data_IF_614071800034
#
_entry.id   IF_614071800034
#
_cell.length_a   1.000
_cell.length_b   1.000
_cell.length_c   1.000
_cell.angle_alpha   90.00
_cell.angle_beta   90.00
_cell.angle_gamma   90.00
#
_symmetry.space_group_name_H-M   'P 1'
#
loop_
_entity.id
_entity.type
_entity.pdbx_description
1 polymer ?
#
# COMPACT_ATOMS: atom_id res chain seq x y z
N UNK A 1 -0.23 17.42 3.73
CA UNK A 1 0.01 15.52 3.65
C UNK A 1 0.14 15.52 4.44
N UNK A 2 0.12 14.31 5.50
CA UNK A 2 0.57 13.77 6.01
C UNK A 2 2.10 13.14 5.53
N UNK A 3 3.10 12.36 5.97
CA UNK A 3 4.04 11.89 5.06
C UNK A 3 4.19 10.01 5.31
N UNK A 4 3.86 9.30 4.40
CA UNK A 4 4.09 7.79 4.34
C UNK A 4 5.24 7.67 5.21
N UNK A 5 5.34 6.45 5.46
CA UNK A 5 6.64 5.59 6.63
C UNK A 5 7.88 5.50 5.33
N UNK A 6 7.34 5.27 3.82
CA UNK A 6 8.30 5.14 2.69
C UNK A 6 9.08 6.78 2.45
N UNK A 7 8.39 7.73 2.40
CA UNK A 7 8.79 9.05 2.14
C UNK A 7 9.60 9.11 3.29
N UNK A 8 9.16 8.90 4.80
CA UNK A 8 10.52 9.18 5.99
C UNK A 8 11.59 8.14 5.88
N UNK A 9 11.37 7.28 5.10
CA UNK A 9 12.63 5.98 5.06
C UNK A 9 13.59 6.56 3.93
N UNK A 10 13.18 7.05 2.75
CA UNK A 10 13.74 7.69 1.63
C UNK A 10 14.29 9.05 1.87
N UNK A 11 13.55 9.88 2.84
CA UNK A 11 14.16 11.03 3.47
C UNK A 11 15.49 10.47 4.78
N UNK A 12 15.16 9.67 5.60
CA UNK A 12 16.46 9.20 6.36
C UNK A 12 17.41 8.78 5.63
N UNK A 13 16.94 8.04 4.54
CA UNK A 13 18.44 7.15 4.15
C UNK A 13 18.70 8.32 3.11
N UNK A 14 18.20 9.34 2.31
CA UNK A 14 19.02 10.09 2.04
C UNK A 14 20.19 11.50 2.81
N UNK A 15 19.87 11.47 4.05
CA UNK A 15 20.99 11.71 5.06
C UNK A 15 22.04 11.31 5.28
N UNK A 16 22.27 9.82 5.45
CA UNK A 16 22.90 8.78 5.45
C UNK A 16 24.58 9.58 4.81
N UNK A 17 25.51 9.56 5.84
CA UNK A 17 26.88 10.00 4.54
C UNK A 17 26.81 11.59 5.07
N UNK A 18 25.54 12.27 5.58
CA UNK A 18 25.31 14.17 5.73
C UNK A 18 25.68 14.43 6.97
N UNK A 19 26.20 15.30 7.08
CA UNK A 19 26.09 16.35 8.05
C UNK A 19 24.52 17.10 8.05
N UNK A 20 24.24 16.20 9.48
CA UNK A 20 22.28 17.19 9.86
C UNK A 20 22.73 18.70 9.81
N UNK A 21 21.54 19.87 9.26
CA UNK A 21 22.13 21.22 9.71
C UNK A 21 20.47 21.39 10.50
N UNK A 22 21.19 22.07 11.80
CA UNK A 22 19.73 22.55 12.65
C UNK A 22 19.51 23.64 12.73
N UNK A 23 18.80 24.05 11.65
CA UNK A 23 18.11 25.67 11.12
C UNK A 23 17.96 26.72 12.49
N UNK A 24 17.81 26.44 13.46
CA UNK A 24 17.32 26.93 14.60
C UNK A 24 18.73 27.13 15.87
N UNK A 25 19.58 26.43 15.50
CA UNK A 25 20.63 26.96 15.83
C UNK A 25 22.11 26.13 15.26
N UNK A 26 23.14 26.77 14.51
CA UNK A 26 23.81 26.07 13.92
C UNK A 26 25.08 25.50 14.31
N UNK A 27 25.06 25.63 16.07
CA UNK A 27 26.40 25.29 17.23
C UNK A 27 25.61 23.76 17.28
N UNK A 28 24.26 23.01 16.97
CA UNK A 28 23.82 21.79 17.02
C UNK A 28 23.98 20.87 15.59
N UNK A 29 24.52 21.57 14.63
CA UNK A 29 24.64 20.87 13.52
C UNK A 29 25.53 19.43 13.71
N UNK A 30 24.87 18.66 13.03
CA UNK A 30 25.44 17.11 13.16
C UNK A 30 25.60 16.23 14.52
N UNK A 31 24.52 17.41 15.45
CA UNK A 31 24.25 16.60 16.29
C UNK A 31 22.84 15.35 16.70
N UNK A 32 23.17 14.67 17.32
CA UNK A 32 21.87 13.22 17.27
C UNK A 32 20.12 14.14 17.75
N UNK A 33 20.25 15.01 17.99
CA UNK A 33 19.11 16.29 18.39
C UNK A 33 18.62 16.64 16.72
N UNK A 34 19.83 17.51 16.28
CA UNK A 34 19.68 17.39 14.71
C UNK A 34 18.91 16.96 13.85
N UNK A 35 19.18 15.81 13.76
CA UNK A 35 18.71 14.52 13.46
C UNK A 35 16.97 14.71 12.83
N UNK A 36 16.49 14.20 14.40
CA UNK A 36 15.00 14.27 15.00
C UNK A 36 14.69 15.58 14.64
N UNK A 37 15.14 16.93 14.44
CA UNK A 37 14.36 18.25 14.39
C UNK A 37 14.65 18.03 12.85
N UNK A 38 15.23 17.98 11.82
CA UNK A 38 15.28 17.18 10.46
C UNK A 38 13.99 16.50 10.13
N UNK A 39 13.85 15.48 11.01
CA UNK A 39 12.62 14.74 10.59
C UNK A 39 11.50 15.10 10.57
N UNK A 40 11.24 15.55 11.80
CA UNK A 40 9.68 16.23 12.48
C UNK A 40 9.87 17.63 11.55
N UNK A 41 10.21 18.16 11.32
CA UNK A 41 10.22 19.63 9.90
C UNK A 41 9.62 18.95 8.59
N UNK A 42 10.28 17.33 8.03
CA UNK A 42 9.86 17.01 7.03
C UNK A 42 8.49 16.36 7.13
N UNK A 43 8.27 16.01 8.14
CA UNK A 43 6.85 15.16 8.82
C UNK A 43 6.04 16.47 8.70
N UNK A 44 5.91 17.67 8.92
CA UNK A 44 5.00 18.73 9.15
C UNK A 44 4.56 18.71 10.49
N UNK A 45 5.51 17.79 11.73
CA UNK A 45 5.06 18.18 12.98
C UNK A 45 5.23 19.56 13.52
N UNK A 46 4.39 20.03 14.39
CA UNK A 46 5.11 21.62 14.56
C UNK A 46 5.72 21.61 16.04
N UNK A 47 5.82 23.14 15.48
CA UNK A 47 7.74 23.03 16.27
C UNK A 47 8.45 22.13 16.70
N UNK A 48 9.16 22.22 15.70
CA UNK A 48 10.27 20.88 15.41
C UNK A 48 11.41 21.46 16.23
N UNK A 49 11.70 22.24 16.67
CA UNK A 49 13.32 22.74 17.07
C UNK A 49 12.60 23.20 18.64
N UNK A 50 11.63 23.03 19.01
CA UNK A 50 11.21 22.82 20.66
C UNK A 50 12.39 22.52 21.58
N UNK A 51 12.38 21.07 21.05
CA UNK A 51 14.23 20.96 21.82
C UNK A 51 15.34 21.35 21.81
N UNK A 52 15.36 22.19 22.66
CA UNK A 52 17.24 23.15 21.87
C UNK A 52 18.08 22.81 23.32
N UNK A 53 17.94 21.28 24.30
CA UNK A 53 18.78 21.19 24.99
C UNK A 53 19.29 19.46 24.73
N UNK A 54 19.66 18.90 25.97
CA UNK A 54 20.62 17.69 25.62
C UNK A 54 19.40 16.58 25.55
N UNK A 55 19.40 15.58 24.67
CA UNK A 55 18.86 14.98 23.86
C UNK A 55 17.86 13.72 24.78
N UNK A 56 18.79 13.94 26.55
CA UNK A 56 17.65 13.24 27.43
C UNK A 56 16.95 14.20 28.01
N UNK A 57 16.20 15.35 27.50
CA UNK A 57 15.45 15.96 27.90
C UNK A 57 14.31 16.20 26.48
N UNK A 58 14.72 15.32 25.40
CA UNK A 58 13.46 15.47 24.22
C UNK A 58 12.42 14.40 24.74
N UNK A 59 12.64 13.79 25.56
CA UNK A 59 10.94 13.26 25.81
C UNK A 59 10.08 13.84 26.55
N UNK A 60 10.33 14.92 27.67
CA UNK A 60 9.61 15.32 28.51
C UNK A 60 9.02 16.92 27.70
N UNK A 61 9.71 17.19 27.09
CA UNK A 61 9.62 18.18 25.89
C UNK A 61 8.38 18.00 25.08
N UNK A 62 9.15 16.89 23.86
CA UNK A 62 8.13 16.57 23.02
C UNK A 62 6.58 15.86 23.27
N UNK A 63 6.78 15.35 24.13
CA UNK A 63 5.75 14.48 25.01
C UNK A 63 4.46 15.76 25.51
N UNK A 64 4.79 16.93 26.72
CA UNK A 64 4.54 17.74 27.09
C UNK A 64 3.27 18.89 25.50
N UNK A 65 4.29 18.86 24.70
CA UNK A 65 3.64 19.42 23.68
C UNK A 65 3.02 18.63 22.66
N UNK A 66 2.58 17.57 22.74
CA UNK A 66 1.56 16.85 21.67
C UNK A 66 3.07 16.50 20.76
N UNK A 67 4.09 16.70 20.60
CA UNK A 67 4.81 16.21 19.65
C UNK A 67 4.60 14.86 19.12
N UNK A 68 5.28 14.44 20.53
CA UNK A 68 5.03 12.63 20.66
C UNK A 68 4.33 12.05 21.60
N UNK A 69 4.24 10.82 21.37
CA UNK A 69 3.52 9.77 22.73
C UNK A 69 4.58 9.53 23.19
N UNK A 70 4.44 8.92 24.30
CA UNK A 70 5.10 7.51 25.07
C UNK A 70 4.64 6.60 24.52
N UNK A 71 5.94 5.30 24.22
CA UNK A 71 5.48 4.24 23.85
C UNK A 71 5.90 3.58 22.59
N UNK A 72 5.98 2.89 21.75
CA UNK A 72 6.49 2.17 20.67
C UNK A 72 5.30 3.09 19.88
N UNK A 73 5.40 2.50 17.76
CA UNK A 73 4.96 3.02 16.94
C UNK A 73 5.64 2.54 16.23
N UNK A 74 5.26 3.18 14.58
CA UNK A 74 5.62 2.48 13.52
C UNK A 74 6.73 3.54 13.38
N UNK A 75 7.16 4.92 13.24
CA UNK A 75 7.97 5.74 13.36
C UNK A 75 8.35 6.29 14.86
N UNK A 76 9.27 5.94 15.45
CA UNK A 76 10.27 6.19 16.98
C UNK A 76 10.65 7.04 16.91
N UNK A 77 11.47 7.58 17.58
CA UNK A 77 12.31 8.23 18.43
C UNK A 77 12.94 7.29 19.50
N UNK A 78 13.70 7.24 19.42
CA UNK A 78 14.02 6.05 20.97
C UNK A 78 15.63 6.74 21.37
N UNK A 79 14.97 7.24 22.75
CA UNK A 79 16.41 7.95 23.71
C UNK A 79 17.01 6.68 25.12
N UNK A 80 18.12 7.25 24.79
CA UNK A 80 19.01 6.71 25.78
C UNK A 80 19.40 7.73 27.10
N UNK A 81 18.88 8.07 28.17
CA UNK A 81 19.28 9.27 28.86
C UNK A 81 20.43 9.09 29.58
N UNK A 82 21.10 8.15 29.70
CA UNK A 82 22.48 7.61 30.20
C UNK A 82 23.68 8.03 28.99
N UNK A 83 23.06 7.95 27.96
CA UNK A 83 24.12 7.68 26.62
C UNK A 83 25.37 9.42 26.58
N UNK A 84 26.15 9.41 26.14
CA UNK A 84 26.69 10.30 25.64
C UNK A 84 27.02 11.11 26.84
N UNK A 85 28.15 10.28 27.80
CA UNK A 85 28.18 11.24 28.91
C UNK A 85 27.37 12.01 29.88
N UNK A 86 26.27 11.47 29.85
CA UNK A 86 24.87 11.95 31.20
C UNK A 86 24.37 13.19 29.94
N UNK A 87 24.53 13.48 28.45
CA UNK A 87 23.76 14.72 27.69
C UNK A 87 22.82 13.63 26.89
N UNK A 88 22.63 12.67 27.11
CA UNK A 88 21.39 11.29 26.54
C UNK A 88 22.43 10.81 24.66
N UNK A 89 21.63 10.55 24.40
CA UNK A 89 21.43 10.16 23.12
C UNK A 89 20.63 9.68 22.10
N UNK A 90 19.75 10.19 21.24
CA UNK A 90 18.66 9.65 20.49
C UNK A 90 18.74 9.55 19.16
N UNK A 91 18.10 8.66 18.42
CA UNK A 91 17.96 8.27 17.42
C UNK A 91 16.50 7.89 16.66
N UNK A 92 16.55 7.83 15.12
CA UNK A 92 15.39 7.55 14.63
C UNK A 92 15.25 5.81 14.89
N UNK A 93 14.15 5.47 14.61
CA UNK A 93 13.70 3.81 14.74
C UNK A 93 12.74 3.64 13.90
N UNK A 94 12.67 2.77 12.54
CA UNK A 94 11.55 2.27 11.86
C UNK A 94 11.71 0.62 11.54
N UNK A 95 10.57 -0.22 12.31
CA UNK A 95 11.25 -1.84 12.73
C UNK A 95 12.58 -2.18 13.37
N UNK A 96 13.12 -2.33 12.36
CA UNK A 96 14.76 -3.19 12.58
C UNK A 96 15.65 -1.90 12.27
N UNK A 97 15.14 -1.26 10.90
CA UNK A 97 16.35 -0.05 10.75
C UNK A 97 16.24 0.75 12.11
N UNK A 98 17.63 1.70 11.73
CA UNK A 98 17.74 3.16 12.91
C UNK A 98 18.47 3.82 12.04
N UNK A 99 18.42 5.29 12.19
CA UNK A 99 19.50 6.25 11.52
C UNK A 99 19.69 6.85 13.34
N UNK A 100 21.15 7.36 12.88
CA UNK A 100 22.05 8.15 13.89
C UNK A 100 22.59 8.95 13.47
N UNK A 101 22.61 10.15 13.97
CA UNK A 101 24.26 11.27 13.84
C UNK A 101 24.62 11.13 15.46
N UNK A 102 25.93 11.03 15.21
CA UNK A 102 26.59 11.45 16.48
C UNK A 102 26.93 12.56 17.04
N UNK A 103 27.79 12.35 18.06
CA UNK A 103 28.23 14.17 18.43
C UNK A 103 28.86 14.87 17.03
N UNK A 104 28.95 16.44 17.27
CA UNK A 104 29.31 17.60 16.87
C UNK A 104 29.90 17.19 15.45
N UNK A 105 29.38 17.26 14.24
CA UNK A 105 30.61 17.34 12.61
C UNK A 105 30.21 15.57 12.37
N UNK A 106 29.96 14.92 12.85
CA UNK A 106 29.38 13.32 12.20
C UNK A 106 28.15 13.21 11.41
N UNK A 107 28.76 12.67 10.51
CA UNK A 107 27.36 12.33 9.58
C UNK A 107 26.24 11.11 9.64
N UNK A 108 25.34 11.00 9.46
CA UNK A 108 23.69 9.90 9.80
C UNK A 108 24.59 8.83 9.37
N UNK A 109 24.32 7.93 10.44
CA UNK A 109 24.93 6.05 9.99
C UNK A 109 23.61 5.96 10.44
N UNK A 110 23.29 4.58 9.23
CA UNK A 110 22.00 3.78 9.54
C UNK A 110 22.62 1.98 10.20
N UNK A 111 21.89 1.70 11.14
CA UNK A 111 21.94 0.20 11.36
C UNK A 111 23.39 -0.23 12.36
N UNK A 112 24.49 1.25 12.91
CA UNK A 112 25.49 0.96 13.34
C UNK A 112 25.34 0.80 14.71
N UNK A 113 24.72 -0.14 15.63
CA UNK A 113 24.08 -0.20 17.05
C UNK A 113 23.85 0.80 17.66
N UNK A 114 22.65 -0.02 18.65
CA UNK A 114 22.02 0.89 19.81
C UNK A 114 23.30 1.06 21.13
N UNK A 115 22.58 1.69 21.52
CA UNK A 115 22.79 1.99 23.30
C UNK A 115 21.61 1.16 23.73
N UNK A 116 21.75 1.55 25.36
CA UNK A 116 20.57 0.86 25.82
C UNK A 116 19.18 1.79 25.98
N UNK A 117 17.93 1.55 25.42
CA UNK A 117 16.73 2.69 25.29
C UNK A 117 16.49 2.67 26.83
N UNK A 118 16.33 3.96 27.01
CA UNK A 118 15.22 3.89 28.40
C UNK A 118 13.95 4.77 27.79
N UNK A 119 13.84 5.12 26.76
CA UNK A 119 12.56 5.84 26.16
C UNK A 119 12.13 5.79 25.03
N UNK A 120 10.83 5.20 24.48
CA UNK A 120 10.25 5.29 23.32
C UNK A 120 9.39 6.06 23.17
N UNK A 121 9.79 7.05 22.72
CA UNK A 121 8.78 7.79 21.53
C UNK A 121 7.98 7.71 20.11
N UNK A 122 6.38 7.60 20.07
CA UNK A 122 5.91 7.63 19.06
C UNK A 122 5.72 8.44 18.20
N UNK A 123 5.83 8.58 16.89
CA UNK A 123 5.66 10.01 16.31
C UNK A 123 4.46 9.41 14.79
N UNK A 124 3.92 8.36 15.41
CA UNK A 124 3.11 7.69 14.16
C UNK A 124 1.73 9.10 13.56
N UNK A 125 1.25 9.64 14.79
CA UNK A 125 0.40 11.05 14.92
C UNK A 125 0.94 12.13 13.01
N UNK A 126 1.99 11.80 12.50
CA UNK A 126 2.70 12.40 11.52
C UNK A 126 2.92 11.90 10.45
N UNK A 127 2.27 10.40 10.41
CA UNK A 127 2.25 10.03 9.22
C UNK A 127 1.04 9.10 8.77
N UNK A 128 0.92 8.95 7.67
CA UNK A 128 -0.17 8.17 7.37
C UNK A 128 -0.11 6.53 7.41
N UNK A 129 -0.77 5.99 8.17
CA UNK A 129 -0.84 4.99 8.39
C UNK A 129 -1.45 4.13 7.52
N UNK A 130 -2.39 4.22 5.73
CA UNK A 130 -1.68 4.21 5.01
C UNK A 130 -0.78 3.09 4.28
N UNK A 131 -0.89 2.19 4.55
CA UNK A 131 0.37 1.02 4.08
C UNK A 131 0.17 1.12 2.39
N UNK A 132 0.42 2.47 2.22
CA UNK A 132 0.92 3.12 0.25
C UNK A 132 2.05 2.45 0.36
N UNK A 133 2.73 1.77 -0.70
CA UNK A 133 3.80 1.31 -1.04
C UNK A 133 4.46 2.59 -1.77
N UNK A 134 5.29 3.39 -0.78
CA UNK A 134 5.95 4.62 -2.13
C UNK A 134 6.45 3.91 -3.65
N UNK A 135 6.25 4.72 -4.15
CA UNK A 135 6.46 4.90 -5.91
C UNK A 135 8.77 5.02 -6.10
N UNK A 136 8.89 3.74 -5.70
CA UNK A 136 10.58 3.52 -5.37
C UNK A 136 10.95 2.49 -4.63
N UNK A 137 9.99 2.36 -3.26
CA UNK A 137 10.81 1.34 -2.50
C UNK A 137 10.15 -0.35 -2.95
N UNK A 138 11.06 -0.95 -1.91
CA UNK A 138 11.10 -2.54 -2.24
C UNK A 138 9.93 -2.57 -1.73
N UNK A 139 8.96 -3.53 -2.82
CA UNK A 139 7.69 -4.29 -2.17
C UNK A 139 8.15 -5.28 -1.46
N UNK A 140 7.73 -5.65 0.01
CA UNK A 140 8.27 -6.81 0.80
C UNK A 140 7.19 -7.59 1.72
N UNK A 141 5.57 -6.97 1.19
CA UNK A 141 4.92 -7.59 1.99
C UNK A 141 3.64 -7.59 0.77
N UNK A 142 2.41 -8.61 0.72
CA UNK A 142 1.62 -8.83 -0.03
C UNK A 142 0.49 -7.55 0.29
N UNK A 143 0.32 -7.10 -1.24
CA UNK A 143 -0.92 -6.31 -1.10
C UNK A 143 -2.16 -6.66 -1.64
N UNK A 144 -3.22 -5.69 -1.80
CA UNK A 144 -4.49 -6.44 -1.66
C UNK A 144 -4.86 -6.60 -3.19
N UNK A 145 -3.81 -6.52 -4.24
CA UNK A 145 -4.12 -6.75 -5.78
C UNK A 145 -3.43 -8.77 -5.70
N UNK A 146 -2.36 -8.82 -5.25
CA UNK A 146 -2.25 -10.14 -4.63
C UNK A 146 -2.46 -11.07 -4.32
N UNK A 147 -3.26 -10.47 -3.26
CA UNK A 147 -4.13 -11.42 -2.03
C UNK A 147 -5.83 -11.64 -3.22
N UNK A 148 -6.05 -10.94 -3.87
CA UNK A 148 -7.25 -10.90 -4.51
C UNK A 148 -7.14 -12.02 -5.85
N UNK A 149 -5.76 -11.60 -6.43
CA UNK A 149 -5.34 -13.01 -7.21
C UNK A 149 -5.60 -14.48 -7.02
N UNK A 150 -4.44 -14.23 -6.08
CA UNK A 150 -4.76 -15.49 -5.31
C UNK A 150 -5.54 -16.10 -5.07
N UNK A 151 -7.04 -15.59 -3.94
CA UNK A 151 -7.71 -16.10 -3.83
C UNK A 151 -8.89 -16.17 -4.58
N UNK A 152 -8.84 -15.48 -6.34
CA UNK A 152 -9.26 -15.85 -7.35
C UNK A 152 -8.87 -17.19 -7.88
N UNK A 153 -7.92 -17.63 -7.64
CA UNK A 153 -7.41 -19.04 -8.04
C UNK A 153 -7.35 -20.06 -7.37
N UNK A 154 -7.19 -19.70 -5.75
CA UNK A 154 -6.97 -20.85 -5.22
C UNK A 154 -8.78 -21.46 -4.34
N UNK A 155 -9.56 -20.56 -4.42
CA UNK A 155 -10.99 -20.78 -4.44
C UNK A 155 -11.42 -21.12 -2.89
N UNK A 156 -12.23 -20.86 -1.92
CA UNK A 156 -12.23 -21.36 -0.40
C UNK A 156 -12.82 -22.44 -0.39
N UNK A 157 -12.58 -23.30 0.48
CA UNK A 157 -12.89 -24.45 0.85
C UNK A 157 -13.27 -24.80 2.47
N UNK A 158 -14.14 -24.12 3.25
CA UNK A 158 -14.04 -24.46 4.92
C UNK A 158 -14.51 -25.40 5.04
N UNK A 159 -14.93 -26.61 4.26
CA UNK A 159 -14.19 -28.27 5.21
C UNK A 159 -13.43 -28.96 4.00
N UNK A 160 -12.31 -29.26 4.96
CA UNK A 160 -11.20 -29.90 5.01
C UNK A 160 -11.50 -30.89 4.17
N UNK A 161 -10.52 -31.37 2.97
CA UNK A 161 -10.60 -32.43 1.56
C UNK A 161 -9.07 -32.82 1.59
N UNK A 162 -9.33 -34.00 1.16
CA UNK A 162 -8.36 -34.76 0.56
C UNK A 162 -7.64 -35.23 -1.02
N UNK A 163 -6.87 -34.79 -1.65
CA UNK A 163 -6.94 -34.52 -2.74
C UNK A 163 -6.16 -35.92 -3.31
N UNK A 164 -5.42 -36.75 -2.17
CA UNK A 164 -5.14 -38.32 -3.12
C UNK A 164 -3.32 -38.09 -2.89
N UNK A 165 -2.90 -36.64 -3.00
CA UNK A 165 -1.61 -36.03 -3.09
C UNK A 165 -0.65 -36.45 -1.32
N UNK A 166 -1.50 -36.89 -0.64
CA UNK A 166 -0.62 -37.37 0.68
C UNK A 166 -0.58 -35.83 1.68
N UNK A 167 -1.29 -34.85 1.11
CA UNK A 167 -2.27 -33.75 1.99
C UNK A 167 -3.45 -34.03 2.08
N UNK A 168 -3.66 -33.27 3.35
CA UNK A 168 -5.45 -32.15 3.88
C UNK A 168 -4.90 -31.23 4.18
N UNK A 169 -6.00 -30.71 2.49
CA UNK A 169 -6.47 -29.29 2.24
C UNK A 169 -7.95 -28.66 2.79
N UNK A 170 -7.50 -27.40 3.39
CA UNK A 170 -8.98 -26.81 3.58
C UNK A 170 -8.36 -25.17 3.47
N UNK A 171 -9.80 -24.53 3.41
CA UNK A 171 -9.61 -23.04 3.50
C UNK A 171 -9.40 -22.27 2.16
N UNK A 172 -8.05 -21.17 2.01
CA UNK A 172 -7.67 -21.00 1.06
C UNK A 172 -6.52 -21.85 0.23
N UNK A 173 -6.44 -23.10 0.24
CA UNK A 173 -5.20 -23.78 0.18
C UNK A 173 -4.27 -24.15 0.94
N UNK A 174 -4.47 -24.36 2.45
CA UNK A 174 -3.85 -24.45 3.58
C UNK A 174 -3.89 -25.79 3.48
N UNK A 175 -2.74 -26.65 3.53
CA UNK A 175 -2.32 -28.19 3.51
C UNK A 175 -1.61 -28.66 4.51
N UNK A 176 -1.70 -29.53 5.00
CA UNK A 176 -1.03 -30.41 6.06
C UNK A 176 -0.47 -32.01 5.99
N UNK A 177 0.45 -32.31 6.11
CA UNK A 177 0.74 -33.87 5.73
C UNK A 177 -0.40 -34.38 6.23
N UNK A 178 -0.69 -35.55 5.76
CA UNK A 178 -1.52 -36.87 6.49
C UNK A 178 -0.70 -37.44 7.24
N UNK A 179 -1.50 -37.34 8.61
CA UNK A 179 -0.74 -38.28 9.82
C UNK A 179 0.04 -37.09 10.37
N UNK A 180 0.08 -36.03 10.40
CA UNK A 180 0.94 -34.94 11.14
C UNK A 180 -0.26 -33.60 11.05
N UNK A 181 -1.26 -33.55 11.01
CA UNK A 181 -2.40 -32.73 10.87
C UNK A 181 -3.62 -33.26 12.12
N UNK A 182 -4.14 -32.16 12.84
CA UNK A 182 -5.59 -32.44 13.36
C UNK A 182 -6.68 -32.05 12.16
N UNK A 183 -6.62 -31.67 10.55
CA UNK A 183 -7.68 -31.94 10.06
C UNK A 183 -8.14 -33.04 9.48
N UNK A 184 -9.45 -33.57 9.36
CA UNK A 184 -10.04 -34.64 9.13
C UNK A 184 -10.78 -34.24 7.87
N UNK A 185 -10.75 -34.82 6.53
CA UNK A 185 -11.37 -34.70 5.62
C UNK A 185 -12.81 -35.02 5.73
N UNK A 186 -13.85 -33.71 5.21
CA UNK A 186 -15.48 -34.47 5.33
C UNK A 186 -15.81 -34.03 7.04
N UNK A 187 -14.95 -33.76 8.08
CA UNK A 187 -15.36 -33.57 9.86
C UNK A 187 -14.57 -32.40 9.99
N UNK A 188 -13.90 -31.76 9.37
CA UNK A 188 -13.12 -30.39 10.24
C UNK A 188 -13.63 -29.68 9.34
N UNK A 189 -13.88 -28.03 9.83
CA UNK A 189 -14.79 -26.86 9.18
C UNK A 189 -14.19 -25.52 9.99
N UNK A 190 -14.07 -24.79 8.93
CA UNK A 190 -13.64 -23.50 9.59
C UNK A 190 -14.85 -22.45 9.41
N UNK A 191 -14.62 -21.25 10.13
CA UNK A 191 -15.59 -20.34 9.37
C UNK A 191 -14.77 -19.51 8.46
N UNK A 192 -15.47 -18.52 7.73
CA UNK A 192 -14.59 -17.94 6.77
C UNK A 192 -13.51 -17.06 7.26
N UNK A 193 -14.42 -16.48 8.26
CA UNK A 193 -12.83 -15.63 8.67
C UNK A 193 -11.71 -16.37 9.92
N UNK A 194 -11.59 -17.82 10.09
CA UNK A 194 -10.52 -18.69 10.33
C UNK A 194 -9.81 -18.91 9.08
N UNK A 195 -10.54 -19.39 7.63
CA UNK A 195 -9.24 -19.74 6.68
C UNK A 195 -8.66 -18.24 5.97
N UNK A 196 -9.53 -16.86 5.98
CA UNK A 196 -8.76 -15.92 5.96
C UNK A 196 -7.53 -15.21 7.14
N UNK A 197 -7.95 -15.86 8.31
CA UNK A 197 -6.70 -15.49 9.11
C UNK A 197 -5.55 -16.57 8.92
N UNK A 198 -6.21 -17.57 8.41
CA UNK A 198 -4.81 -18.94 8.52
C UNK A 198 -4.11 -18.46 7.00
N UNK A 199 -4.59 -17.87 6.02
CA UNK A 199 -4.67 -17.66 4.90
C UNK A 199 -3.23 -16.44 5.16
N UNK A 200 -3.76 -15.08 5.87
CA UNK A 200 -2.79 -14.58 6.04
C UNK A 200 -0.93 -15.10 7.05
N UNK A 201 -1.65 -15.87 7.82
CA UNK A 201 -0.09 -17.28 8.34
C UNK A 201 0.77 -17.56 7.27
N UNK A 202 -0.03 -18.29 6.29
CA UNK A 202 0.76 -18.92 5.42
C UNK A 202 1.35 -18.13 4.35
N UNK A 203 0.90 -17.30 4.66
CA UNK A 203 1.21 -15.91 3.35
C UNK A 203 2.81 -15.65 3.59
N UNK A 204 2.99 -15.76 4.71
CA UNK A 204 4.32 -15.35 5.42
C UNK A 204 5.72 -15.85 5.22
N UNK A 205 5.09 -17.23 4.85
CA UNK A 205 6.42 -18.18 4.37
C UNK A 205 6.77 -17.29 2.76
N UNK A 206 5.67 -17.63 1.72
CA UNK A 206 5.60 -17.23 0.48
C UNK A 206 6.69 -15.87 -0.01
N UNK A 207 5.70 -14.70 1.50
CA UNK A 207 6.59 -13.42 0.96
C UNK A 207 7.86 -13.31 1.29
N UNK A 208 8.26 -14.15 2.22
CA UNK A 208 10.06 -14.35 2.77
C UNK A 208 10.29 -15.70 1.63
N UNK A 209 9.58 -16.24 1.12
CA UNK A 209 10.36 -16.77 -0.33
C UNK A 209 11.35 -15.86 -1.65
N UNK A 210 10.02 -15.04 -1.67
CA UNK A 210 10.16 -13.91 -2.65
C UNK A 210 11.20 -13.09 -2.10
N UNK A 211 11.36 -12.63 -0.72
CA UNK A 211 12.15 -11.46 -0.16
C UNK A 211 13.55 -11.93 0.05
N UNK A 212 13.67 -13.51 0.26
CA UNK A 212 15.42 -13.83 0.38
C UNK A 212 15.80 -14.14 -0.67
N UNK A 213 14.59 -14.74 -1.44
CA UNK A 213 15.79 -15.16 -2.67
C UNK A 213 16.29 -14.04 -4.03
N UNK A 214 15.12 -13.11 -4.30
CA UNK A 214 16.02 -11.99 -5.19
C UNK A 214 16.84 -10.85 -4.64
N UNK A 215 17.93 -10.49 -5.17
CA UNK A 215 18.42 -9.22 -4.64
C UNK A 215 18.10 -8.27 -5.44
N UNK A 216 17.21 -7.67 -6.20
CA UNK A 216 16.45 -6.71 -6.82
C UNK A 216 15.24 -6.40 -5.93
N UNK A 217 15.34 -5.18 -6.08
CA UNK A 217 13.93 -4.97 -5.69
C UNK A 217 12.71 -4.67 -6.72
N UNK A 218 11.18 -5.10 -6.24
CA UNK A 218 10.15 -5.02 -6.79
C UNK A 218 9.27 -3.95 -6.60
N UNK A 219 8.25 -3.72 -7.84
CA UNK A 219 7.12 -2.24 -7.01
C UNK A 219 6.45 -3.61 -6.60
N UNK A 220 5.10 -3.05 -6.06
CA UNK A 220 4.19 -3.60 -5.60
C UNK A 220 3.67 -4.68 -6.54
N UNK A 221 2.92 -4.23 -7.42
CA UNK A 221 2.21 -5.58 -8.54
C UNK A 221 3.31 -6.34 -8.78
N UNK A 222 4.62 -6.04 -9.08
CA UNK A 222 5.81 -7.39 -9.30
C UNK A 222 5.44 -7.66 -8.19
N UNK A 223 5.69 -7.47 -6.94
CA UNK A 223 5.93 -8.51 -5.72
C UNK A 223 4.90 -9.52 -5.42
N UNK A 224 3.95 -8.52 -5.63
CA UNK A 224 2.42 -9.43 -5.63
C UNK A 224 2.22 -10.70 -6.61
N UNK A 225 2.55 -10.32 -7.59
CA UNK A 225 2.47 -11.54 -9.13
C UNK A 225 3.46 -12.52 -8.61
N UNK A 226 4.41 -11.97 -7.89
CA UNK A 226 5.53 -12.96 -7.21
C UNK A 226 5.36 -13.72 -6.24
N UNK A 227 4.47 -13.46 -5.57
CA UNK A 227 4.26 -13.99 -4.25
C UNK A 227 2.94 -15.13 -4.37
N UNK A 228 1.91 -14.63 -5.39
CA UNK A 228 0.93 -15.79 -5.91
C UNK A 228 1.63 -16.79 -6.82
N UNK A 229 2.60 -15.99 -7.29
CA UNK A 229 3.48 -17.52 -8.54
C UNK A 229 3.78 -18.78 -7.41
N UNK A 230 4.48 -18.13 -6.62
CA UNK A 230 4.89 -18.62 -5.03
C UNK A 230 4.24 -19.29 -4.31
N UNK A 231 2.86 -18.96 -3.99
CA UNK A 231 2.20 -19.70 -3.32
C UNK A 231 1.27 -20.88 -4.08
N UNK A 232 1.50 -20.83 -5.52
CA UNK A 232 1.20 -21.64 -6.53
C UNK A 232 2.09 -22.92 -6.52
N UNK A 233 3.68 -22.81 -6.52
CA UNK A 233 4.58 -23.20 -7.20
C UNK A 233 5.40 -23.90 -5.80
N UNK A 234 4.79 -23.35 -4.59
CA UNK A 234 5.89 -23.65 -3.46
C UNK A 234 7.32 -22.72 -3.99
N UNK A 235 7.50 -22.78 -1.79
CA UNK A 235 8.23 -21.45 -1.55
C UNK A 235 9.86 -21.58 -2.45
N UNK A 236 10.33 -23.09 -2.24
CA UNK A 236 10.97 -23.65 -3.36
C UNK A 236 11.24 -23.65 -4.46
N UNK A 237 10.56 -23.02 -5.29
CA UNK A 237 10.57 -22.68 -7.13
C UNK A 237 11.81 -21.98 -7.49
N UNK A 238 12.04 -20.81 -6.96
CA UNK A 238 13.02 -20.27 -7.89
C UNK A 238 14.56 -21.09 -7.68
N UNK A 239 14.57 -21.20 -5.71
CA UNK A 239 16.10 -22.12 -5.89
C UNK A 239 16.18 -23.50 -6.53
N UNK A 240 14.83 -24.22 -6.64
CA UNK A 240 14.54 -25.89 -7.06
C UNK A 240 15.16 -25.57 -8.92
N UNK A 241 14.90 -24.09 -9.38
CA UNK A 241 14.63 -24.11 -10.70
C UNK A 241 15.91 -22.95 -11.46
N UNK A 242 17.04 -22.93 -10.45
CA UNK A 242 17.98 -21.62 -10.86
C UNK A 242 17.78 -20.46 -11.04
N UNK A 243 17.04 -19.82 -10.81
CA UNK A 243 16.45 -18.27 -11.11
C UNK A 243 17.27 -17.43 -10.93
N UNK A 244 17.83 -16.59 -11.90
CA UNK A 244 18.38 -15.46 -11.62
C UNK A 244 18.22 -14.28 -10.57
N UNK A 245 19.08 -14.32 -9.12
CA UNK A 245 18.71 -13.55 -8.49
C UNK A 245 18.45 -12.07 -8.87
N UNK A 246 19.05 -11.47 -9.45
CA UNK A 246 19.03 -10.15 -10.01
C UNK A 246 18.25 -10.25 -11.48
N UNK A 247 17.43 -11.48 -12.14
CA UNK A 247 16.83 -11.54 -12.86
C UNK A 247 15.75 -10.21 -13.46
N UNK A 248 16.05 -9.88 -14.87
CA UNK A 248 15.28 -8.75 -15.23
C UNK A 248 13.80 -9.39 -15.87
N UNK A 249 13.11 -8.30 -15.98
CA UNK A 249 11.48 -8.34 -16.00
C UNK A 249 10.78 -9.51 -17.26
N UNK A 250 11.83 -9.25 -17.93
CA UNK A 250 11.59 -10.15 -18.95
C UNK A 250 11.87 -11.64 -18.51
N UNK A 251 13.36 -11.99 -18.19
CA UNK A 251 13.34 -13.63 -17.67
C UNK A 251 12.20 -13.60 -16.88
N UNK A 252 11.72 -13.14 -15.68
CA UNK A 252 10.69 -13.12 -14.67
C UNK A 252 9.23 -13.82 -15.31
N UNK A 253 8.85 -12.98 -16.20
CA UNK A 253 7.88 -13.30 -17.17
C UNK A 253 7.89 -13.60 -18.00
N UNK A 254 8.85 -14.51 -18.88
CA UNK A 254 8.90 -15.45 -19.59
C UNK A 254 9.09 -17.00 -18.98
N UNK A 255 9.79 -16.95 -17.38
CA UNK A 255 9.73 -17.68 -16.99
C UNK A 255 8.50 -18.25 -16.10
N UNK A 256 7.97 -17.31 -15.10
CA UNK A 256 6.66 -17.60 -14.99
C UNK A 256 5.28 -18.12 -16.01
N UNK A 257 5.57 -17.83 -17.47
CA UNK A 257 4.67 -18.57 -18.86
C UNK A 257 5.36 -20.11 -18.53
N UNK A 258 6.28 -20.38 -18.21
CA UNK A 258 6.48 -22.06 -18.64
C UNK A 258 6.15 -22.85 -17.53
N UNK A 259 5.35 -22.42 -16.51
CA UNK A 259 4.66 -23.38 -15.44
C UNK A 259 3.15 -23.21 -15.59
N UNK A 260 2.89 -24.31 -16.37
CA UNK A 260 1.65 -24.77 -16.99
C UNK A 260 1.14 -26.27 -17.39
N UNK A 261 2.04 -26.85 -16.58
CA UNK A 261 1.77 -28.57 -16.80
C UNK A 261 1.38 -29.05 -18.53
N UNK A 262 2.26 -28.87 -19.98
CA UNK A 262 1.64 -29.06 -20.71
C UNK A 262 1.26 -30.24 -21.09
N UNK A 263 0.18 -30.79 -21.60
CA UNK A 263 -0.97 -31.74 -21.99
C UNK A 263 -1.36 -32.43 -20.52
N UNK A 264 -1.69 -31.53 -19.50
CA UNK A 264 -2.31 -32.20 -18.37
C UNK A 264 -3.98 -31.45 -18.32
N UNK A 265 -4.94 -31.46 -17.88
CA UNK A 265 -6.06 -31.29 -17.62
C UNK A 265 -5.97 -29.82 -16.84
N UNK A 266 -5.15 -29.49 -16.09
CA UNK A 266 -4.44 -28.25 -15.58
C UNK A 266 -4.30 -26.91 -16.54
N UNK A 267 -3.76 -27.30 -17.60
CA UNK A 267 -3.00 -26.71 -18.71
C UNK A 267 -3.44 -25.09 -18.77
N UNK A 268 -4.83 -25.89 -19.33
CA UNK A 268 -5.78 -24.56 -19.19
C UNK A 268 -6.34 -23.46 -18.22
N UNK A 269 -6.03 -23.90 -17.04
CA UNK A 269 -6.32 -23.09 -15.38
C UNK A 269 -5.22 -22.29 -15.11
N UNK A 270 -3.49 -23.12 -15.45
CA UNK A 270 -2.49 -22.92 -15.06
C UNK A 270 -2.14 -21.85 -16.07
N UNK A 271 -2.48 -21.40 -17.48
CA UNK A 271 -2.31 -20.90 -18.53
C UNK A 271 -2.74 -19.34 -18.26
N UNK A 272 -4.24 -19.52 -17.66
CA UNK A 272 -4.88 -18.46 -17.13
C UNK A 272 -3.91 -17.72 -15.89
N UNK A 273 -4.00 -18.24 -15.02
CA UNK A 273 -3.00 -17.80 -14.02
C UNK A 273 -1.57 -17.31 -14.49
N UNK A 274 -1.11 -17.74 -14.97
CA UNK A 274 0.00 -16.99 -15.47
C UNK A 274 0.16 -15.86 -16.24
N UNK A 275 -0.34 -15.74 -16.96
CA UNK A 275 -1.35 -14.60 -17.62
C UNK A 275 -1.88 -13.49 -16.96
N UNK A 276 -2.47 -13.97 -15.67
CA UNK A 276 -2.88 -12.53 -15.09
C UNK A 276 -2.05 -12.31 -13.86
N UNK A 277 -0.98 -13.15 -13.76
CA UNK A 277 0.34 -12.82 -12.75
C UNK A 277 1.41 -12.03 -13.76
N UNK A 278 1.79 -12.52 -14.89
CA UNK A 278 1.96 -11.42 -15.47
C UNK A 278 1.32 -10.14 -16.35
N UNK A 279 0.17 -10.25 -16.13
CA UNK A 279 -0.16 -8.94 -16.52
C UNK A 279 -0.26 -8.01 -15.24
N UNK A 280 -0.61 -8.52 -13.63
CA UNK A 280 -0.36 -7.86 -12.46
C UNK A 280 1.19 -7.41 -12.71
N UNK A 281 2.32 -8.39 -12.97
CA UNK A 281 3.82 -8.36 -12.87
C UNK A 281 4.03 -6.72 -13.90
N UNK A 282 3.48 -6.63 -14.90
CA UNK A 282 3.73 -5.76 -15.87
C UNK A 282 3.15 -4.36 -15.93
N UNK A 283 2.29 -4.67 -14.71
CA UNK A 283 0.72 -3.37 -14.45
C UNK A 283 2.11 -2.88 -13.66
N UNK A 284 2.23 -1.13 -14.41
CA UNK A 284 3.00 -0.17 -13.72
C UNK A 284 1.84 0.37 -12.08
N UNK A 285 2.94 0.39 -11.32
CA UNK A 285 2.54 1.33 -9.88
C UNK A 285 2.71 2.79 -10.33
N UNK A 286 1.80 3.65 -10.58
CA UNK A 286 1.85 5.23 -10.59
C UNK A 286 1.28 5.45 -9.75
N UNK A 287 2.32 6.31 -8.64
CA UNK A 287 1.98 6.83 -7.83
C UNK A 287 0.84 8.22 -7.94
N UNK A 288 -0.73 7.13 -7.78
CA UNK A 288 -1.76 7.92 -7.72
C UNK A 288 -2.57 6.97 -7.80
N UNK A 289 -3.29 5.72 -6.97
CA UNK A 289 -4.26 5.01 -6.95
C UNK A 289 -4.21 4.88 -5.68
N UNK A 290 -4.88 5.81 -4.76
CA UNK A 290 -6.75 5.60 -3.69
C UNK A 290 -7.26 5.97 -4.60
N UNK A 291 -8.47 4.92 -5.64
CA UNK A 291 -9.76 5.26 -5.83
C UNK A 291 -9.80 3.48 -6.24
N UNK A 292 -9.85 3.19 -5.14
CA UNK A 292 -11.30 1.75 -5.97
C UNK A 292 -12.47 2.67 -5.19
N UNK A 293 -13.22 2.24 -6.31
CA UNK A 293 -14.57 1.91 -6.08
C UNK A 293 -15.41 1.40 -5.06
N UNK A 294 -16.17 2.50 -4.43
CA UNK A 294 -17.22 1.79 -3.62
C UNK A 294 -18.55 1.73 -5.00
N UNK A 295 -19.21 0.93 -4.76
CA UNK A 295 -20.39 0.22 -5.73
C UNK A 295 -21.78 1.23 -5.24
N UNK A 296 -21.78 1.53 -3.86
CA UNK A 296 -22.48 2.70 -3.60
C UNK A 296 -22.73 3.77 -4.66
N UNK A 297 -21.68 4.52 -5.23
CA UNK A 297 -21.63 5.59 -5.64
C UNK A 297 -22.14 5.59 -6.75
N UNK A 298 -22.02 4.51 -7.65
CA UNK A 298 -23.05 4.19 -8.70
C UNK A 298 -24.21 4.53 -8.82
N UNK A 299 -24.77 3.93 -7.32
CA UNK A 299 -26.44 3.98 -7.56
C UNK A 299 -26.86 5.92 -7.59
N UNK A 300 -26.20 6.47 -7.09
CA UNK A 300 -26.29 8.21 -6.90
C UNK A 300 -26.14 8.69 -8.21
N UNK A 301 -25.68 8.23 -9.32
CA UNK A 301 -25.13 8.51 -10.72
C UNK A 301 -26.55 8.25 -11.55
N UNK A 302 -27.36 9.67 -11.86
CA UNK A 302 -28.44 9.61 -12.87
C UNK A 302 -28.13 9.85 -14.17
N UNK A 303 -28.07 8.85 -14.91
CA UNK A 303 -27.96 8.75 -16.59
C UNK A 303 -29.21 9.14 -16.97
N UNK A 304 -29.13 10.26 -17.95
CA UNK A 304 -29.94 11.03 -18.56
C UNK A 304 -29.85 10.69 -20.07
N UNK A 305 -31.02 10.48 -21.06
CA UNK A 305 -30.95 10.53 -22.32
C UNK A 305 -31.66 12.01 -22.66
N UNK A 306 -31.14 12.59 -23.57
CA UNK A 306 -31.80 13.96 -24.49
C UNK A 306 -32.19 13.35 -25.55
N UNK A 307 -33.78 13.39 -25.45
CA UNK A 307 -34.49 13.19 -26.43
C UNK A 307 -35.04 14.73 -27.04
N UNK A 308 -34.11 15.31 -27.90
CA UNK A 308 -34.70 16.68 -28.18
C UNK A 308 -34.04 16.47 -30.29
N UNK A 309 -35.53 16.44 -30.98
CA UNK A 309 -35.35 17.11 -32.07
C UNK A 309 -34.43 16.45 -32.96
N UNK A 310 -33.70 17.31 -34.18
CA UNK A 310 -32.60 16.30 -34.79
C UNK A 310 -31.80 15.37 -33.95
N UNK A 311 -31.41 15.67 -33.01
CA UNK A 311 -29.89 15.35 -32.02
C UNK A 311 -30.56 14.18 -31.55
N UNK A 312 -30.71 12.95 -31.69
CA UNK A 312 -31.28 11.81 -30.63
C UNK A 312 -30.04 11.45 -30.40
N UNK A 313 -29.81 11.58 -28.89
CA UNK A 313 -29.21 10.40 -28.23
C UNK A 313 -27.83 11.17 -26.92
N UNK A 314 -28.11 12.54 -27.49
CA UNK A 314 -27.11 13.02 -26.11
C UNK A 314 -27.46 11.91 -24.73
N UNK A 315 -25.86 11.48 -24.14
CA UNK A 315 -25.99 11.39 -22.82
C UNK A 315 -25.72 11.67 -22.08
N UNK A 316 -26.17 12.47 -20.77
CA UNK A 316 -25.87 13.37 -19.77
C UNK A 316 -26.05 12.39 -18.77
N UNK A 317 -24.99 13.27 -17.16
CA UNK A 317 -25.15 12.35 -15.95
C UNK A 317 -25.37 13.73 -14.83
N UNK A 318 -25.84 13.35 -14.02
CA UNK A 318 -25.89 13.95 -12.90
C UNK A 318 -24.92 13.49 -11.40
N UNK A 319 -24.57 14.04 -10.75
CA UNK A 319 -23.51 12.99 -9.71
C UNK A 319 -23.62 14.32 -8.04
N UNK A 320 -23.85 14.15 -7.14
CA UNK A 320 -24.76 14.61 -6.14
C UNK A 320 -24.93 16.21 -6.38
N UNK A 321 -26.27 16.46 -7.38
CA UNK A 321 -26.75 18.15 -7.72
C UNK A 321 -25.59 18.59 -8.58
N UNK A 322 -24.82 18.16 -9.23
CA UNK A 322 -23.76 18.55 -10.01
C UNK A 322 -24.34 18.19 -11.45
N UNK A 323 -24.26 18.59 -13.08
CA UNK A 323 -24.46 18.22 -14.09
C UNK A 323 -23.39 18.34 -14.86
N UNK A 324 -22.98 17.08 -15.57
CA UNK A 324 -22.12 16.58 -16.21
C UNK A 324 -22.38 15.78 -17.87
N UNK A 325 -22.10 17.06 -18.86
CA UNK A 325 -22.72 16.64 -20.32
C UNK A 325 -21.41 16.27 -20.66
N UNK A 326 -20.92 15.25 -21.52
CA UNK A 326 -19.80 14.38 -22.56
C UNK A 326 -21.06 15.30 -24.30
N UNK A 327 -19.89 15.86 -24.87
CA UNK A 327 -20.14 15.99 -26.32
C UNK A 327 -21.50 16.98 -26.34
N UNK A 328 -20.73 17.35 -27.81
CA UNK A 328 -21.37 18.69 -28.44
C UNK A 328 -22.79 18.65 -28.56
N UNK A 329 -23.81 19.31 -27.58
CA UNK A 329 -25.02 19.43 -27.65
C UNK A 329 -25.27 21.04 -27.76
N UNK A 330 -25.93 21.38 -29.13
CA UNK A 330 -26.28 22.48 -29.53
C UNK A 330 -27.44 23.42 -28.70
N UNK A 331 -27.52 22.70 -27.66
CA UNK A 331 -28.71 23.68 -27.34
C UNK A 331 -29.15 23.16 -25.63
N UNK A 332 -27.81 23.59 -24.87
CA UNK A 332 -27.78 23.64 -23.18
C UNK A 332 -28.61 23.78 -22.70
N UNK A 333 -29.44 25.31 -23.18
CA UNK A 333 -30.39 25.85 -22.71
C UNK A 333 -31.59 25.07 -22.15
N UNK A 334 -31.80 23.68 -23.14
CA UNK A 334 -33.20 23.40 -22.94
C UNK A 334 -33.18 22.43 -22.05
N UNK A 335 -31.64 21.92 -21.67
CA UNK A 335 -31.37 20.63 -20.74
C UNK A 335 -31.74 21.64 -19.24
N UNK A 336 -30.91 22.24 -19.21
CA UNK A 336 -31.09 23.25 -18.04
C UNK A 336 -32.55 23.53 -17.79
N UNK A 337 -33.56 23.88 -18.28
CA UNK A 337 -34.96 24.52 -17.98
C UNK A 337 -35.34 22.91 -17.54
N UNK A 338 -35.33 21.66 -18.04
CA UNK A 338 -35.90 20.53 -18.13
C UNK A 338 -35.09 20.05 -16.53
N UNK A 339 -34.22 20.09 -16.07
CA UNK A 339 -33.09 19.93 -15.25
C UNK A 339 -33.72 20.75 -13.72
N UNK A 340 -33.80 22.42 -14.16
CA UNK A 340 -34.83 23.28 -12.88
C UNK A 340 -35.89 23.20 -12.77
N UNK A 341 -36.83 21.96 -13.87
CA UNK A 341 -38.24 21.83 -13.72
C UNK A 341 -38.30 20.50 -12.53
N UNK A 342 -37.48 19.92 -12.55
CA UNK A 342 -37.15 18.19 -12.40
C UNK A 342 -36.68 18.40 -10.65
N UNK A 343 -35.89 19.45 -10.73
CA UNK A 343 -35.48 20.13 -9.45
C UNK A 343 -36.95 21.02 -8.25
N UNK A 344 -37.25 21.74 -8.85
CA UNK A 344 -38.50 22.38 -8.79
C UNK A 344 -40.04 21.31 -7.86
N UNK A 345 -39.89 20.23 -8.86
CA UNK A 345 -40.81 19.26 -8.03
C UNK A 345 -40.19 18.13 -7.71
N UNK A 346 -39.21 18.59 -6.77
CA UNK A 346 -38.28 17.27 -6.05
C UNK A 346 -38.22 16.19 -6.53
N UNK A 347 -37.97 16.08 -7.77
CA UNK A 347 -37.67 14.69 -8.74
C UNK A 347 -35.78 14.40 -8.64
N UNK A 348 -35.04 15.39 -8.08
CA UNK A 348 -33.86 15.46 -7.82
C UNK A 348 -33.42 16.26 -6.90
N UNK A 349 -31.85 16.17 -6.41
CA UNK A 349 -31.41 16.91 -5.66
C UNK A 349 -31.09 18.31 -6.01
N UNK A 350 -30.77 19.53 -5.12
CA UNK A 350 -30.90 20.71 -5.78
C UNK A 350 -29.42 20.86 -6.73
N UNK A 351 -29.16 21.88 -7.36
CA UNK A 351 -28.46 21.67 -8.69
C UNK A 351 -27.44 22.87 -8.56
N UNK A 352 -25.99 22.47 -7.76
CA UNK A 352 -25.37 24.10 -7.16
C UNK A 352 -24.85 24.35 -7.88
N UNK A 353 -23.76 23.24 -8.70
CA UNK A 353 -22.93 24.29 -10.16
C UNK A 353 -22.49 23.44 -10.93
N UNK A 354 -21.87 24.34 -12.56
CA UNK A 354 -21.43 23.65 -13.34
C UNK A 354 -20.03 22.96 -12.87
N UNK A 355 -19.19 21.76 -13.38
CA UNK A 355 -18.51 21.14 -13.26
C UNK A 355 -17.37 21.85 -14.85
N UNK A 356 -16.10 22.28 -14.04
CA UNK A 356 -15.36 22.47 -15.68
C UNK A 356 -15.16 21.08 -15.96
N UNK A 357 -13.61 21.81 -17.14
CA UNK A 357 -13.56 20.07 -18.29
C UNK A 357 -12.28 19.39 -17.22
N UNK A 358 -11.26 20.44 -16.45
CA UNK A 358 -10.61 19.71 -15.54
C UNK A 358 -11.37 18.76 -13.99
N UNK A 359 -12.54 18.88 -13.95
CA UNK A 359 -13.16 18.14 -12.86
C UNK A 359 -14.48 16.91 -13.87
N UNK A 360 -14.49 17.47 -14.63
CA UNK A 360 -15.50 16.51 -15.64
C UNK A 360 -14.06 15.31 -15.97
N UNK A 361 -12.91 15.54 -16.55
CA UNK A 361 -11.76 14.25 -16.51
C UNK A 361 -12.14 14.05 -14.82
N UNK A 362 -11.07 14.25 -14.38
CA UNK A 362 -11.31 13.64 -13.31
C UNK A 362 -12.48 12.70 -13.09
N UNK A 363 -13.73 12.67 -12.57
CA UNK A 363 -15.07 12.35 -12.93
C UNK A 363 -14.96 11.42 -13.39
N UNK A 364 -14.88 11.26 -14.69
CA UNK A 364 -15.26 10.38 -16.12
C UNK A 364 -13.80 8.99 -15.53
N UNK A 365 -13.05 9.53 -14.95
CA UNK A 365 -11.87 8.35 -14.78
C UNK A 365 -12.22 8.06 -13.18
N UNK A 366 -12.86 8.47 -12.61
CA UNK A 366 -13.33 7.73 -11.52
C UNK A 366 -14.16 6.84 -11.91
N UNK A 367 -15.38 6.94 -12.92
CA UNK A 367 -16.65 6.21 -13.57
C UNK A 367 -16.29 6.09 -15.03
N UNK A 368 -15.66 5.30 -14.95
CA UNK A 368 -14.86 4.81 -16.42
C UNK A 368 -15.79 3.91 -17.45
N UNK A 369 -17.20 3.52 -16.65
CA UNK A 369 -17.95 2.49 -17.48
C UNK A 369 -18.65 3.64 -18.32
N UNK A 370 -18.43 5.19 -17.44
CA UNK A 370 -19.58 5.80 -18.39
C UNK A 370 -18.41 7.00 -19.34
N UNK A 371 -17.14 6.21 -19.95
CA UNK A 371 -16.66 7.27 -20.89
C UNK A 371 -16.89 7.12 -21.88
N UNK A 372 -17.61 6.16 -22.25
CA UNK A 372 -17.71 5.45 -23.82
C UNK A 372 -19.12 4.99 -24.30
N UNK A 373 -20.26 6.02 -23.35
CA UNK A 373 -21.49 5.78 -23.81
C UNK A 373 -21.87 6.90 -24.98
N UNK A 374 -21.22 6.60 -25.80
CA UNK A 374 -22.23 7.20 -27.05
C UNK A 374 -23.23 7.26 -27.46
#
# INVERSE_FOLDING_TARGET
>A
MAKTIGEVRSFLDSLVGKVTVDKSDSGLNGQCVSLIKNLLEFVGAPNPYAARGNAKDIPNTYVSQGIAKVGAGTLNIAVSRNGGGGYGHVWVKIGSDSWQANWNGFAVKKNVGEVSITDILNLDQWISTSNTPSPGGKATTLGTKGEALIKKFEGCRLTAYDLGDGMITIGWGHAEPKGQTSLVPGVTTWSQAKADEQFKKDMVAYVNAVNNYFIRSFNQNQFDAMASFTYNCGTGVFARDNWDKNASDSYITESIANYINKGTQFEEGLRRRRQEEINLFNTPVSGDEDNKLNTEEEEEMIKLTVIDGIYKGTKGFLYNGRFIVGGNTGDYNIIYNKLKLMESIGKIKPIYEDINSTEYEKLINVFPSYRNSK
#
